data_IF_672150951882
#
_entry.id   IF_672150951882
#
_cell.length_a   1.000
_cell.length_b   1.000
_cell.length_c   1.000
_cell.angle_alpha   90.00
_cell.angle_beta   90.00
_cell.angle_gamma   90.00
#
_symmetry.space_group_name_H-M   'P 1'
#
loop_
_entity.id
_entity.type
_entity.pdbx_description
1 polymer ?
#
# COMPACT_ATOMS: atom_id res chain seq x y z
N UNK A 1 -4.92 -14.78 28.69
CA UNK A 1 -3.33 -14.22 28.97
C UNK A 1 -4.02 -13.46 30.40
N UNK A 2 -2.88 -13.48 31.15
CA UNK A 2 -2.87 -12.31 32.49
C UNK A 2 -3.43 -11.21 32.03
N UNK A 3 -3.93 -10.38 31.94
CA UNK A 3 -4.55 -8.77 32.00
C UNK A 3 -5.58 -8.81 30.85
N UNK A 4 -6.60 -9.49 30.20
CA UNK A 4 -6.90 -9.89 29.22
C UNK A 4 -7.07 -9.75 27.53
N UNK A 5 -7.32 -10.07 26.57
CA UNK A 5 -7.00 -10.34 25.66
C UNK A 5 -6.89 -11.60 25.35
N UNK A 6 -7.01 -12.08 23.59
CA UNK A 6 -6.95 -13.43 23.37
C UNK A 6 -5.57 -12.94 21.85
N UNK A 7 -4.94 -14.70 22.11
CA UNK A 7 -4.23 -14.64 20.88
C UNK A 7 -3.97 -15.58 20.29
N UNK A 8 -3.60 -15.81 18.97
CA UNK A 8 -4.01 -17.34 18.13
C UNK A 8 -2.62 -17.44 17.49
N UNK A 9 -2.32 -18.90 18.05
CA UNK A 9 -1.07 -19.21 17.55
C UNK A 9 -1.13 -20.44 16.51
N UNK A 10 -0.18 -20.42 15.42
CA UNK A 10 -0.05 -21.40 14.47
C UNK A 10 0.46 -22.78 14.93
N UNK A 11 0.00 -23.60 14.19
CA UNK A 11 0.44 -24.61 13.95
C UNK A 11 2.01 -24.95 15.01
N UNK A 12 2.84 -24.45 14.36
CA UNK A 12 4.61 -24.45 14.58
C UNK A 12 4.84 -23.60 15.92
N UNK A 13 3.60 -23.45 16.68
CA UNK A 13 3.58 -22.62 17.53
C UNK A 13 4.02 -21.31 17.46
N UNK A 14 4.34 -20.23 16.59
CA UNK A 14 4.39 -18.86 16.12
C UNK A 14 3.55 -18.18 16.66
N UNK A 15 3.23 -17.07 17.18
CA UNK A 15 2.11 -15.83 17.57
C UNK A 15 1.79 -15.96 15.67
N UNK A 16 0.33 -15.80 15.72
CA UNK A 16 -0.11 -15.30 14.82
C UNK A 16 -0.68 -13.94 14.80
N UNK A 17 -1.41 -13.44 15.48
CA UNK A 17 -2.38 -12.27 16.36
C UNK A 17 -2.32 -12.30 17.78
N UNK A 18 -2.59 -10.97 17.60
CA UNK A 18 -2.89 -10.96 19.45
C UNK A 18 -4.19 -9.61 19.34
N UNK A 19 -5.04 -9.59 20.03
CA UNK A 19 -5.65 -8.50 20.56
C UNK A 19 -5.60 -8.15 22.17
N UNK A 20 -5.23 -7.49 22.07
CA UNK A 20 -5.11 -6.29 23.65
C UNK A 20 -5.14 -5.65 23.79
N UNK A 21 -5.85 -4.63 24.94
CA UNK A 21 -6.42 -3.31 25.24
C UNK A 21 -6.64 -2.41 24.21
N UNK A 22 -7.39 -2.65 22.81
CA UNK A 22 -7.73 -2.11 22.51
C UNK A 22 -7.10 -1.81 20.62
N UNK A 23 -5.76 -2.99 20.90
CA UNK A 23 -4.87 -3.12 19.36
C UNK A 23 -4.94 -4.61 19.22
N UNK A 24 -4.90 -4.49 18.17
CA UNK A 24 -4.95 -5.58 17.15
C UNK A 24 -3.26 -5.57 16.42
N UNK A 25 -2.53 -6.90 16.93
CA UNK A 25 -0.99 -6.78 16.26
C UNK A 25 -1.13 -8.40 15.69
N UNK A 26 -0.78 -8.46 14.24
CA UNK A 26 -0.56 -9.03 13.59
C UNK A 26 0.66 -9.46 12.75
N UNK A 27 1.00 -10.64 13.19
CA UNK A 27 2.45 -11.35 12.36
C UNK A 27 2.05 -12.46 11.29
N UNK A 28 3.45 -11.54 10.16
CA UNK A 28 3.28 -12.36 8.89
C UNK A 28 3.84 -13.20 8.83
N UNK A 29 3.96 -14.52 7.45
CA UNK A 29 5.05 -15.36 8.06
C UNK A 29 6.04 -15.54 7.58
N UNK A 30 6.57 -14.71 7.16
CA UNK A 30 8.03 -14.20 6.87
C UNK A 30 8.66 -12.87 8.30
N UNK A 31 8.04 -12.68 9.60
CA UNK A 31 8.38 -11.95 10.87
C UNK A 31 8.39 -10.58 10.75
N UNK A 32 7.29 -9.64 9.63
CA UNK A 32 6.64 -8.40 10.07
C UNK A 32 5.82 -8.83 10.67
N UNK A 33 5.33 -7.60 11.28
CA UNK A 33 4.21 -7.07 12.65
C UNK A 33 3.61 -5.91 12.10
N UNK A 34 2.31 -6.42 12.26
CA UNK A 34 1.48 -5.03 11.74
C UNK A 34 0.78 -4.57 13.59
N UNK A 35 0.62 -3.50 13.98
CA UNK A 35 -0.03 -3.03 14.82
C UNK A 35 -0.96 -1.92 14.42
N UNK A 36 -2.63 -2.26 14.66
CA UNK A 36 -3.86 -1.73 14.44
C UNK A 36 -4.36 -0.96 15.98
N UNK A 37 -4.27 0.05 15.82
CA UNK A 37 -4.90 0.52 17.50
C UNK A 37 -5.66 1.93 17.36
N UNK A 38 -6.08 1.83 18.21
CA UNK A 38 -6.48 3.43 18.51
C UNK A 38 -5.72 3.97 19.67
N UNK A 39 -5.30 5.15 19.50
CA UNK A 39 -5.00 6.46 20.81
C UNK A 39 -5.59 7.73 20.53
N UNK A 40 -6.08 8.22 21.76
CA UNK A 40 -6.65 9.48 21.90
C UNK A 40 -7.32 10.12 20.57
N UNK A 41 -8.28 8.92 20.31
CA UNK A 41 -9.46 9.31 18.90
C UNK A 41 -8.63 9.22 17.91
N UNK A 42 -7.14 8.81 17.80
CA UNK A 42 -6.96 8.56 16.87
C UNK A 42 -6.51 7.13 15.95
N UNK A 43 -6.83 6.68 14.91
CA UNK A 43 -6.24 5.26 14.14
C UNK A 43 -4.87 5.25 14.11
N UNK A 44 -4.08 4.21 14.76
CA UNK A 44 -2.40 4.44 14.83
C UNK A 44 -2.18 2.85 14.15
N UNK A 45 -1.61 2.96 13.06
CA UNK A 45 -1.21 1.60 12.10
C UNK A 45 0.09 1.76 12.27
N UNK A 46 1.19 0.78 12.84
CA UNK A 46 2.26 0.82 13.08
C UNK A 46 2.28 -0.82 12.21
N UNK A 47 3.67 -0.80 11.06
CA UNK A 47 3.85 -1.69 10.25
C UNK A 47 5.12 -2.04 10.84
N UNK A 48 5.89 -1.83 12.09
CA UNK A 48 7.33 -2.14 12.12
C UNK A 48 8.05 -1.39 11.69
N UNK A 49 9.31 -1.62 11.51
CA UNK A 49 10.57 -1.56 10.84
C UNK A 49 10.28 -0.45 9.42
N UNK A 50 9.00 -0.96 8.81
CA UNK A 50 9.00 0.12 7.69
C UNK A 50 7.70 1.54 7.49
N UNK A 51 7.72 1.84 9.33
CA UNK A 51 7.01 3.15 9.20
C UNK A 51 5.70 2.91 9.78
N UNK A 52 4.80 3.62 10.06
CA UNK A 52 3.47 3.43 9.91
C UNK A 52 2.66 5.29 9.94
N UNK A 53 1.36 5.45 10.58
CA UNK A 53 0.90 6.86 10.38
C UNK A 53 0.07 6.35 11.67
N UNK A 54 -0.21 8.06 12.02
CA UNK A 54 -0.99 8.48 12.76
C UNK A 54 -2.41 9.27 12.11
N UNK A 55 -3.42 8.38 11.92
CA UNK A 55 -4.41 8.71 11.39
C UNK A 55 -5.75 9.63 11.90
N UNK A 56 -6.34 10.84 11.97
CA UNK A 56 -7.07 11.67 12.24
C UNK A 56 -8.43 12.02 11.78
N UNK A 57 -9.75 12.09 11.62
CA UNK A 57 -10.90 13.06 11.44
C UNK A 57 -10.18 14.14 11.17
N UNK A 58 -10.44 14.90 10.50
CA UNK A 58 -10.09 15.98 9.90
C UNK A 58 -11.27 16.93 9.14
N UNK A 59 -11.85 16.55 8.47
CA UNK A 59 -13.26 17.52 8.10
C UNK A 59 -14.18 17.31 7.33
N UNK A 60 -15.46 17.68 7.55
CA UNK A 60 -16.29 16.89 6.49
C UNK A 60 -16.81 17.97 5.61
N UNK A 61 -16.89 17.56 4.00
CA UNK A 61 -16.68 18.52 3.13
C UNK A 61 -17.96 17.92 1.87
N UNK A 62 -18.53 18.63 1.46
CA UNK A 62 -19.93 17.63 0.63
C UNK A 62 -20.27 16.41 0.58
N UNK A 63 -20.75 16.24 2.24
CA UNK A 63 -21.20 15.17 2.87
C UNK A 63 -20.12 14.20 2.90
N UNK A 64 -19.14 14.08 2.82
CA UNK A 64 -17.96 13.38 3.01
C UNK A 64 -16.94 13.39 4.04
N UNK A 65 -16.46 12.39 4.95
CA UNK A 65 -15.57 12.82 6.19
C UNK A 65 -14.43 12.67 5.66
N UNK A 66 -13.28 13.51 5.83
CA UNK A 66 -12.07 13.37 5.51
C UNK A 66 -10.97 12.93 6.55
N UNK A 67 -9.87 12.18 6.40
CA UNK A 67 -9.29 12.15 7.32
C UNK A 67 -7.66 12.26 7.11
N UNK A 68 -6.84 12.97 7.76
CA UNK A 68 -5.22 12.84 7.55
C UNK A 68 -4.69 11.91 8.26
N UNK A 69 -3.64 11.41 7.31
CA UNK A 69 -2.70 10.33 8.16
C UNK A 69 -1.56 10.94 7.88
N UNK A 70 -0.62 11.06 8.94
CA UNK A 70 0.91 11.79 9.02
C UNK A 70 1.78 10.34 9.35
N UNK A 71 2.51 10.03 8.35
CA UNK A 71 3.16 9.51 8.19
C UNK A 71 4.60 9.32 8.65
N UNK A 72 5.76 8.82 9.74
CA UNK A 72 6.63 8.93 10.04
C UNK A 72 7.86 8.20 9.55
N UNK A 73 8.60 8.35 8.67
CA UNK A 73 9.24 7.60 8.21
C UNK A 73 11.23 8.27 8.07
N UNK A 74 12.01 7.82 8.22
CA UNK A 74 13.40 8.41 8.33
C UNK A 74 13.91 9.34 8.81
N UNK A 75 13.05 9.73 9.89
CA UNK A 75 13.01 11.37 10.35
C UNK A 75 12.32 12.59 9.85
N UNK A 76 11.22 11.97 8.99
CA UNK A 76 10.43 12.73 8.02
C UNK A 76 8.92 12.90 8.32
N UNK A 77 8.47 13.64 8.28
CA UNK A 77 6.78 13.63 8.42
C UNK A 77 6.58 13.86 7.01
N UNK A 78 5.09 13.20 6.24
CA UNK A 78 4.23 12.62 4.99
C UNK A 78 3.30 12.91 5.55
N UNK A 79 2.18 13.71 5.15
CA UNK A 79 1.18 13.83 5.14
C UNK A 79 -0.19 13.28 4.08
N UNK A 80 -0.75 12.26 4.15
CA UNK A 80 -1.53 11.99 3.06
C UNK A 80 -3.15 12.52 3.41
N UNK A 81 -4.55 13.15 2.56
CA UNK A 81 -5.38 12.48 2.87
C UNK A 81 -6.22 11.65 2.44
N UNK A 82 -7.25 11.32 3.03
CA UNK A 82 -8.23 9.99 2.47
C UNK A 82 -9.44 10.70 2.87
N UNK A 83 -10.33 9.95 2.05
CA UNK A 83 -11.74 9.55 2.23
C UNK A 83 -12.32 8.93 2.66
N UNK A 84 -13.19 8.94 3.89
CA UNK A 84 -14.03 7.56 4.65
C UNK A 84 -14.83 7.60 3.80
N UNK A 85 -15.22 5.79 3.49
CA UNK A 85 -16.24 5.23 2.68
C UNK A 85 -16.91 4.09 4.13
N UNK A 86 -17.83 4.46 3.97
CA UNK A 86 -18.92 3.21 5.15
C UNK A 86 -19.46 2.12 4.22
N UNK A 87 -19.03 1.16 4.15
CA UNK A 87 -19.80 -0.04 3.55
C UNK A 87 -19.79 -1.83 4.28
N UNK A 88 -20.51 -2.38 4.25
CA UNK A 88 -20.73 -3.35 4.73
C UNK A 88 -20.55 -3.46 6.50
N UNK A 89 -20.56 -2.31 6.94
CA UNK A 89 -20.51 -1.98 8.68
C UNK A 89 -18.69 -1.83 8.66
N UNK A 90 -18.51 -1.70 7.91
CA UNK A 90 -16.92 -1.25 7.91
C UNK A 90 -16.55 0.41 7.75
N UNK A 91 -15.49 0.67 8.22
CA UNK A 91 -15.18 2.01 7.58
C UNK A 91 -13.53 1.98 6.87
N UNK A 92 -13.85 2.02 5.57
CA UNK A 92 -12.22 2.13 4.86
C UNK A 92 -11.97 3.63 4.36
N UNK A 93 -10.69 3.90 3.55
CA UNK A 93 -10.20 5.24 3.77
C UNK A 93 -9.58 5.54 2.41
N UNK A 94 -10.01 6.06 1.54
CA UNK A 94 -9.19 5.96 0.08
C UNK A 94 -8.31 7.33 -0.16
N UNK A 95 -7.52 6.88 -0.69
CA UNK A 95 -6.69 7.93 -0.98
C UNK A 95 -7.38 9.59 -1.78
N UNK A 96 -6.92 10.49 -1.17
CA UNK A 96 -7.31 11.62 -1.80
C UNK A 96 -6.47 12.36 -2.30
N UNK A 97 -5.90 13.05 -3.48
CA UNK A 97 -4.67 13.72 -3.59
C UNK A 97 -4.85 15.15 -2.76
N UNK A 98 -5.33 15.62 -2.96
CA UNK A 98 -5.83 17.36 -2.39
C UNK A 98 -5.12 18.40 -3.17
N UNK A 99 -4.61 17.79 -4.13
CA UNK A 99 -4.12 18.76 -5.90
C UNK A 99 -4.49 18.03 -6.66
N UNK A 100 -5.24 18.69 -7.74
CA UNK A 100 -5.27 18.08 -9.30
C UNK A 100 -4.60 18.52 -10.35
N UNK A 101 -4.34 18.00 -11.07
CA UNK A 101 -3.79 18.50 -12.50
C UNK A 101 -4.71 18.80 -13.04
N UNK A 102 -4.36 19.29 -14.34
CA UNK A 102 -5.59 19.84 -15.31
C UNK A 102 -6.45 18.72 -16.06
N UNK A 103 -7.19 18.92 -16.43
CA UNK A 103 -8.12 17.75 -17.35
C UNK A 103 -7.65 17.33 -18.52
N UNK A 104 -7.07 18.51 -19.07
CA UNK A 104 -5.72 18.21 -20.47
C UNK A 104 -4.67 17.12 -20.20
N UNK A 105 -4.27 17.65 -18.51
CA UNK A 105 -2.83 16.66 -18.71
C UNK A 105 -3.33 15.24 -18.27
N UNK A 106 -4.43 14.98 -17.57
CA UNK A 106 -4.90 13.41 -17.17
C UNK A 106 -5.13 12.88 -18.18
N UNK A 107 -5.95 13.72 -19.25
CA UNK A 107 -6.12 13.00 -20.21
C UNK A 107 -4.67 12.68 -21.36
N UNK A 108 -4.04 14.21 -21.88
CA UNK A 108 -2.22 13.57 -22.27
C UNK A 108 -1.57 12.09 -21.75
N UNK A 109 -2.06 11.73 -20.12
CA UNK A 109 -1.38 10.78 -19.67
C UNK A 109 -2.15 9.28 -19.95
N UNK A 110 -2.91 9.20 -20.46
CA UNK A 110 -3.32 8.20 -20.90
C UNK A 110 -4.04 8.02 -22.57
N UNK A 111 -3.95 8.70 -22.92
CA UNK A 111 -3.95 8.47 -24.32
C UNK A 111 -2.28 8.37 -25.07
N UNK A 112 -2.59 7.74 -26.65
CA UNK A 112 -1.22 7.62 -26.91
C UNK A 112 -0.07 8.57 -27.69
N UNK A 113 0.86 8.67 -27.52
CA UNK A 113 1.80 9.51 -28.10
C UNK A 113 1.51 9.49 -29.51
N UNK A 114 1.62 10.69 -30.55
CA UNK A 114 1.94 10.39 -31.70
C UNK A 114 3.05 9.57 -32.51
N UNK A 115 3.85 9.42 -31.92
CA UNK A 115 5.20 8.69 -31.83
C UNK A 115 5.90 7.56 -30.78
N UNK A 116 6.38 6.25 -30.97
CA UNK A 116 6.72 5.63 -29.18
C UNK A 116 8.21 6.89 -29.27
N UNK A 117 8.62 6.91 -28.09
CA UNK A 117 10.13 7.16 -27.27
C UNK A 117 10.16 6.08 -26.90
N UNK A 118 12.16 5.71 -27.29
CA UNK A 118 12.53 5.11 -26.06
C UNK A 118 13.46 5.89 -24.97
N UNK A 119 13.27 5.10 -23.92
CA UNK A 119 13.54 6.07 -22.66
C UNK A 119 14.12 4.58 -21.99
N UNK A 120 15.84 4.78 -22.23
CA UNK A 120 16.27 3.65 -21.52
C UNK A 120 16.82 3.86 -20.31
N UNK A 121 17.35 2.36 -19.38
CA UNK A 121 17.98 2.41 -18.28
C UNK A 121 18.76 3.91 -17.95
N UNK A 122 19.47 4.68 -18.40
CA UNK A 122 20.49 5.67 -18.65
C UNK A 122 19.29 7.00 -17.88
N UNK A 123 17.87 7.30 -18.72
CA UNK A 123 17.76 7.98 -18.57
C UNK A 123 16.55 8.10 -16.95
N UNK A 124 16.03 6.87 -17.20
CA UNK A 124 15.30 6.66 -15.59
C UNK A 124 16.68 6.69 -14.14
N UNK A 125 17.98 6.70 -14.73
CA UNK A 125 19.07 6.69 -13.53
C UNK A 125 19.69 5.60 -12.89
N UNK A 126 18.86 4.25 -13.42
CA UNK A 126 18.60 2.73 -12.57
C UNK A 126 20.27 2.64 -12.76
N UNK A 127 20.91 2.54 -13.90
CA UNK A 127 22.09 2.41 -14.14
C UNK A 127 23.28 2.15 -13.03
N UNK A 128 23.70 1.22 -12.26
CA UNK A 128 24.24 0.81 -11.32
C UNK A 128 23.91 1.45 -9.74
N UNK A 129 22.41 1.34 -9.71
CA UNK A 129 21.61 1.23 -8.77
C UNK A 129 21.64 -0.34 -8.04
N UNK A 130 22.02 -0.58 -6.73
CA UNK A 130 21.80 -1.87 -6.27
C UNK A 130 20.51 -2.60 -6.51
N UNK A 131 19.49 -2.03 -5.96
CA UNK A 131 18.17 -2.49 -6.14
C UNK A 131 17.99 -2.97 -7.54
N UNK A 132 18.38 -2.37 -8.89
CA UNK A 132 18.26 -2.61 -10.02
C UNK A 132 19.28 -4.21 -10.36
N UNK A 133 20.18 -4.11 -10.01
CA UNK A 133 21.26 -5.31 -9.94
C UNK A 133 20.56 -6.38 -9.70
N UNK A 134 20.07 -6.49 -8.19
CA UNK A 134 19.08 -7.13 -7.50
C UNK A 134 17.76 -7.68 -8.38
N UNK A 135 17.06 -6.99 -8.68
CA UNK A 135 15.43 -7.46 -9.48
C UNK A 135 15.47 -7.53 -11.00
N UNK A 136 16.73 -6.79 -11.54
CA UNK A 136 16.91 -6.64 -13.30
C UNK A 136 16.93 -7.91 -13.59
N UNK A 137 16.34 -9.13 -13.55
CA UNK A 137 15.76 -10.48 -13.81
C UNK A 137 14.53 -10.82 -13.35
N UNK A 138 13.97 -10.02 -12.73
CA UNK A 138 12.70 -10.07 -12.33
C UNK A 138 11.69 -9.18 -13.30
N UNK A 139 11.97 -7.75 -13.74
CA UNK A 139 11.13 -6.97 -14.28
C UNK A 139 12.12 -6.23 -15.26
N UNK A 140 11.68 -6.33 -16.70
CA UNK A 140 12.42 -5.50 -17.61
C UNK A 140 11.06 -4.14 -17.90
N UNK A 141 11.87 -3.02 -17.88
CA UNK A 141 11.52 -1.96 -18.57
C UNK A 141 10.79 -1.41 -19.90
N UNK A 142 9.38 -1.06 -20.70
CA UNK A 142 9.76 -1.16 -21.95
C UNK A 142 10.44 -0.44 -22.84
N UNK A 143 10.73 -1.23 -23.86
CA UNK A 143 11.94 -0.97 -24.48
C UNK A 143 11.22 0.38 -25.32
N UNK A 144 10.06 0.56 -25.83
CA UNK A 144 9.95 1.64 -26.37
C UNK A 144 8.24 2.26 -25.39
N UNK A 145 7.86 3.56 -25.39
CA UNK A 145 6.42 3.82 -24.66
C UNK A 145 5.97 4.78 -25.70
N UNK A 146 4.49 3.98 -25.41
CA UNK A 146 3.58 4.52 -27.06
C UNK A 146 2.52 5.55 -26.36
N UNK A 147 2.78 5.74 -24.77
CA UNK A 147 1.62 6.46 -24.09
C UNK A 147 2.38 7.01 -22.88
N UNK A 148 2.04 7.62 -21.78
CA UNK A 148 2.74 7.91 -20.36
C UNK A 148 2.37 7.40 -19.45
N UNK A 149 0.90 6.37 -19.71
CA UNK A 149 0.66 5.77 -18.76
C UNK A 149 1.42 4.01 -18.77
N UNK A 150 2.51 3.76 -19.95
CA UNK A 150 3.22 2.60 -20.08
C UNK A 150 4.71 3.31 -19.30
N UNK A 151 4.79 4.62 -19.43
CA UNK A 151 5.46 5.40 -18.64
C UNK A 151 5.55 5.09 -17.31
N UNK A 152 4.68 5.59 -16.69
CA UNK A 152 3.95 5.15 -15.12
C UNK A 152 3.91 3.94 -14.92
N UNK A 153 3.53 3.21 -15.52
CA UNK A 153 3.74 1.17 -15.49
C UNK A 153 5.13 1.25 -14.80
N UNK A 154 6.26 1.19 -15.55
CA UNK A 154 7.54 1.28 -15.09
C UNK A 154 7.99 2.06 -13.89
N UNK A 155 7.76 3.39 -14.23
CA UNK A 155 7.92 4.22 -12.99
C UNK A 155 7.25 3.63 -11.35
N UNK A 156 6.07 3.24 -11.50
CA UNK A 156 5.22 2.59 -10.69
C UNK A 156 5.94 1.31 -10.40
N UNK A 157 6.15 0.05 -11.11
CA UNK A 157 6.89 -0.81 -10.51
C UNK A 157 8.43 -0.63 -9.83
N UNK A 158 9.05 0.16 -10.29
CA UNK A 158 10.34 1.06 -10.08
C UNK A 158 10.76 1.21 -8.75
N UNK A 159 9.43 2.25 -8.28
CA UNK A 159 9.20 2.72 -7.00
C UNK A 159 8.60 1.61 -6.16
N UNK A 160 8.19 0.37 -6.27
CA UNK A 160 7.83 -0.58 -5.26
C UNK A 160 8.80 -1.96 -5.04
N UNK A 161 9.91 -2.09 -5.97
CA UNK A 161 11.42 -2.37 -5.65
C UNK A 161 12.18 -1.35 -5.45
N UNK A 162 12.01 -0.10 -5.53
CA UNK A 162 13.08 0.40 -4.62
C UNK A 162 12.69 0.02 -3.22
N UNK A 163 11.29 0.35 -2.90
CA UNK A 163 11.24 0.04 -1.23
C UNK A 163 10.92 -1.19 -1.01
N UNK A 164 10.65 -2.10 -1.73
CA UNK A 164 11.15 -3.64 -0.90
C UNK A 164 12.56 -3.86 -0.78
N UNK A 165 13.34 -3.37 -1.60
CA UNK A 165 14.93 -3.73 -1.78
C UNK A 165 15.61 -3.12 -0.10
N UNK A 166 14.65 -1.42 -0.06
CA UNK A 166 15.45 -0.71 1.10
C UNK A 166 14.86 -1.58 2.52
N UNK A 167 13.82 -2.61 2.40
CA UNK A 167 13.20 -3.25 3.25
C UNK A 167 14.11 -4.50 3.77
N UNK A 168 14.53 -4.82 3.16
CA UNK A 168 15.07 -6.10 2.57
C UNK A 168 16.68 -5.75 3.09
N UNK A 169 16.97 -4.58 2.97
CA UNK A 169 18.23 -4.24 3.45
C UNK A 169 18.16 -4.10 4.48
N UNK A 170 17.45 -3.46 5.60
CA UNK A 170 17.14 -3.20 6.62
C UNK A 170 17.01 -4.46 7.66
N UNK A 171 16.31 -5.12 6.98
CA UNK A 171 16.17 -6.40 7.59
C UNK A 171 17.32 -7.57 8.25
N UNK A 172 18.33 -7.27 6.65
CA UNK A 172 19.37 -7.91 6.69
C UNK A 172 20.06 -7.23 7.59
N UNK A 173 20.71 -6.18 7.80
CA UNK A 173 21.17 -5.22 9.06
C UNK A 173 20.82 -5.90 10.10
N UNK A 174 19.49 -6.06 10.93
CA UNK A 174 18.87 -6.20 11.84
C UNK A 174 19.56 -8.15 12.31
N UNK A 175 19.17 -8.81 10.77
CA UNK A 175 19.81 -10.19 11.25
C UNK A 175 21.69 -10.15 11.59
N UNK A 176 21.63 -9.72 11.14
CA UNK A 176 23.53 -9.47 11.27
C UNK A 176 23.84 -9.00 13.15
N UNK A 177 22.85 -8.19 13.67
CA UNK A 177 22.52 -7.58 15.00
C UNK A 177 22.43 -8.53 15.53
N UNK A 178 21.30 -9.43 15.32
CA UNK A 178 20.42 -10.72 16.29
C UNK A 178 21.32 -11.61 15.94
N UNK A 179 22.18 -12.33 15.09
CA UNK A 179 23.18 -13.04 15.05
C UNK A 179 24.38 -12.84 15.64
N UNK A 180 24.82 -12.20 16.05
CA UNK A 180 25.25 -11.78 16.78
C UNK A 180 25.33 -12.22 18.31
N UNK A 181 23.86 -12.53 18.42
CA UNK A 181 22.99 -12.81 20.08
C UNK A 181 22.87 -14.04 19.81
N UNK A 182 22.60 -15.06 18.71
CA UNK A 182 21.91 -16.26 18.61
C UNK A 182 22.93 -16.78 17.70
N UNK A 183 23.61 -17.57 17.92
CA UNK A 183 24.16 -18.63 16.99
C UNK A 183 23.16 -19.65 17.12
N UNK A 184 22.67 -20.33 15.68
CA UNK A 184 21.68 -21.63 15.27
C UNK A 184 20.49 -21.27 14.93
N UNK A 185 20.14 -21.33 13.35
CA UNK A 185 19.18 -21.60 13.09
C UNK A 185 18.82 -21.88 11.56
N UNK A 186 18.16 -23.34 11.74
CA UNK A 186 17.71 -23.82 10.45
C UNK A 186 16.91 -23.65 8.89
N UNK A 187 17.11 -23.75 8.15
CA UNK A 187 17.05 -23.31 6.93
C UNK A 187 15.77 -23.67 5.94
N UNK A 188 14.69 -23.26 6.22
CA UNK A 188 13.32 -23.93 5.53
C UNK A 188 13.55 -23.81 4.31
N UNK A 189 12.36 -24.94 3.92
CA UNK A 189 12.02 -25.22 2.37
C UNK A 189 12.36 -24.27 1.23
N UNK A 190 13.01 -25.20 0.55
CA UNK A 190 13.53 -24.22 -0.76
C UNK A 190 12.11 -23.52 -1.58
N UNK A 191 12.49 -22.48 -1.32
CA UNK A 191 11.51 -21.43 -2.38
C UNK A 191 11.63 -21.89 -3.80
N UNK A 192 10.47 -22.02 -4.47
CA UNK A 192 10.42 -22.27 -6.12
C UNK A 192 10.62 -20.67 -6.25
N UNK A 193 12.15 -20.47 -6.83
CA UNK A 193 12.29 -19.38 -7.67
C UNK A 193 11.23 -18.21 -8.07
N UNK A 194 11.74 -16.92 -7.91
CA UNK A 194 10.80 -16.04 -8.60
C UNK A 194 10.29 -16.05 -10.19
N UNK A 195 9.12 -15.88 -10.25
CA UNK A 195 8.19 -16.01 -11.36
C UNK A 195 8.88 -14.49 -11.73
N UNK A 196 9.34 -14.16 -12.84
CA UNK A 196 9.14 -12.98 -14.05
C UNK A 196 7.98 -12.47 -14.01
N UNK A 197 7.57 -11.05 -13.85
CA UNK A 197 6.71 -10.04 -14.02
C UNK A 197 6.55 -10.41 -15.58
N UNK A 198 5.23 -11.14 -16.23
CA UNK A 198 5.45 -11.49 -17.68
C UNK A 198 4.46 -10.01 -18.43
N UNK A 199 4.98 -10.21 -19.31
CA UNK A 199 4.05 -8.96 -20.21
C UNK A 199 2.68 -8.78 -19.82
N UNK A 200 2.46 -9.90 -19.46
CA UNK A 200 0.80 -10.02 -19.71
C UNK A 200 0.41 -9.55 -18.12
N UNK A 201 1.05 -9.91 -17.48
CA UNK A 201 0.87 -9.38 -15.87
C UNK A 201 1.14 -7.52 -15.85
N UNK A 202 2.59 -7.33 -16.61
CA UNK A 202 2.51 -5.89 -17.42
C UNK A 202 1.90 -5.48 -18.10
N UNK A 203 1.18 -5.46 -18.50
CA UNK A 203 -0.14 -5.21 -19.13
C UNK A 203 -1.27 -4.53 -18.49
N UNK A 204 -1.51 -5.24 -17.90
CA UNK A 204 -2.55 -5.54 -16.53
C UNK A 204 -2.39 -4.19 -15.83
N UNK A 205 -1.23 -3.73 -14.94
CA UNK A 205 -1.15 -3.16 -14.39
C UNK A 205 -0.73 -1.90 -15.63
N UNK A 206 -0.80 -1.66 -16.60
CA UNK A 206 -0.40 -0.64 -17.54
C UNK A 206 -2.20 -0.21 -17.60
N UNK A 207 -2.75 -0.93 -17.71
CA UNK A 207 -4.46 -0.54 -17.81
C UNK A 207 -4.91 -0.77 -16.63
N UNK A 208 -4.69 -0.93 -15.47
CA UNK A 208 -5.02 -0.34 -14.22
C UNK A 208 -4.37 1.44 -13.74
N UNK A 209 -2.81 1.57 -14.07
CA UNK A 209 -3.05 2.76 -14.27
C UNK A 209 -3.81 3.69 -15.12
N UNK A 210 -3.86 3.22 -16.46
CA UNK A 210 -5.09 4.42 -17.32
C UNK A 210 -6.43 4.57 -16.68
N UNK A 211 -6.83 3.01 -16.16
CA UNK A 211 -8.06 3.45 -15.70
C UNK A 211 -8.46 4.12 -14.16
N UNK A 212 -7.02 4.44 -13.29
CA UNK A 212 -6.81 4.89 -12.57
C UNK A 212 -6.76 6.48 -12.93
N UNK A 213 -6.07 6.90 -13.87
CA UNK A 213 -6.07 8.25 -14.64
C UNK A 213 -7.28 8.98 -14.72
N UNK A 214 -8.27 7.78 -15.36
CA UNK A 214 -9.35 8.38 -15.79
C UNK A 214 -10.38 8.40 -14.66
N UNK A 215 -10.25 7.94 -13.44
CA UNK A 215 -10.69 8.17 -12.33
C UNK A 215 -10.57 8.94 -11.90
N UNK A 216 -9.36 9.35 -11.65
CA UNK A 216 -8.73 10.69 -10.83
C UNK A 216 -9.15 11.77 -11.61
N UNK A 217 -9.14 12.10 -12.98
CA UNK A 217 -10.02 12.78 -13.67
C UNK A 217 -11.40 13.16 -13.32
N UNK A 218 -11.84 12.09 -13.69
CA UNK A 218 -13.31 12.17 -13.21
C UNK A 218 -13.58 13.26 -11.74
N UNK A 219 -12.72 12.46 -10.62
CA UNK A 219 -12.60 13.10 -9.43
C UNK A 219 -12.13 14.82 -9.01
N UNK A 220 -11.45 14.77 -10.52
CA UNK A 220 -11.17 16.51 -10.13
C UNK A 220 -11.97 17.12 -10.75
N UNK A 221 -12.79 16.43 -11.86
CA UNK A 221 -14.47 17.25 -12.38
C UNK A 221 -15.28 17.33 -11.55
N UNK A 222 -15.23 16.45 -10.56
CA UNK A 222 -16.47 16.43 -9.56
C UNK A 222 -15.92 17.31 -8.56
N UNK A 223 -14.84 17.80 -7.85
CA UNK A 223 -14.47 18.20 -6.80
C UNK A 223 -14.61 20.12 -7.09
N UNK A 224 -14.29 20.25 -8.59
CA UNK A 224 -14.44 21.71 -9.19
C UNK A 224 -15.58 22.07 -9.04
N UNK A 225 -16.54 21.43 -9.00
CA UNK A 225 -18.30 21.65 -9.12
C UNK A 225 -18.97 21.47 -7.75
N UNK A 226 -17.98 21.29 -6.32
CA UNK A 226 -18.86 21.14 -5.00
C UNK A 226 -18.45 22.56 -4.50
N UNK A 227 -19.91 22.79 -4.08
CA UNK A 227 -20.13 24.02 -3.50
C UNK A 227 -19.86 24.58 -2.29
N UNK A 228 -19.96 25.66 -1.23
CA UNK A 228 -19.46 26.17 -0.31
C UNK A 228 -18.58 24.98 1.30
N UNK A 229 -17.75 24.97 1.44
CA UNK A 229 -17.12 24.53 2.89
C UNK A 229 -18.10 24.63 4.02
N UNK A 230 -18.61 23.96 4.57
CA UNK A 230 -19.02 24.00 6.09
C UNK A 230 -18.11 23.15 6.71
N UNK A 231 -17.55 24.52 7.65
CA UNK A 231 -16.44 23.80 8.45
C UNK A 231 -17.25 23.50 9.90
N UNK A 232 -17.71 22.41 9.95
CA UNK A 232 -18.24 20.95 10.63
C UNK A 232 -17.20 20.55 11.21
N UNK A 233 -17.38 20.40 12.80
CA UNK A 233 -16.29 19.42 13.10
C UNK A 233 -16.59 18.31 12.89
N UNK A 234 -15.73 16.92 11.93
CA UNK A 234 -15.53 15.83 11.49
C UNK A 234 -17.05 14.93 12.53
N UNK A 235 -18.18 14.92 12.24
CA UNK A 235 -19.17 13.78 12.30
C UNK A 235 -18.53 12.56 12.25
N UNK A 236 -18.29 11.69 13.21
CA UNK A 236 -18.06 10.57 13.34
C UNK A 236 -18.40 9.72 11.90
N UNK A 237 -18.10 9.36 10.76
CA UNK A 237 -18.45 8.94 9.80
C UNK A 237 -19.73 7.64 9.74
N UNK A 238 -20.57 7.88 9.22
CA UNK A 238 -21.93 7.29 9.50
C UNK A 238 -21.39 5.99 8.66
N UNK A 239 -21.40 4.83 9.34
CA UNK A 239 -21.57 3.41 8.05
C UNK A 239 -22.44 3.07 7.37
N UNK A 240 -23.33 4.11 7.16
CA UNK A 240 -24.66 4.44 6.30
C UNK A 240 -24.84 4.97 4.74
N UNK A 241 -23.64 5.07 4.55
CA UNK A 241 -23.16 5.97 3.09
C UNK A 241 -22.95 4.73 2.03
N UNK A 242 -23.02 3.16 2.25
CA UNK A 242 -22.85 2.12 1.80
C UNK A 242 -22.46 2.12 0.08
N UNK A 243 -21.45 3.43 0.18
CA UNK A 243 -20.67 3.29 -1.27
C UNK A 243 -19.77 2.60 -1.32
N UNK A 244 -19.41 1.34 -1.69
CA UNK A 244 -17.73 0.50 -2.34
C UNK A 244 -16.85 1.33 -1.98
N UNK A 245 -15.88 0.85 -1.25
CA UNK A 245 -14.70 1.42 -1.31
C UNK A 245 -13.79 1.14 -2.71
N UNK A 246 -13.21 2.35 -2.69
CA UNK A 246 -12.40 2.36 -4.19
C UNK A 246 -11.60 0.53 -4.49
N UNK A 247 -11.04 -0.02 -3.91
CA UNK A 247 -10.52 -1.30 -4.35
C UNK A 247 -11.21 -2.01 -4.35
N UNK A 248 -13.13 -2.30 -4.28
CA UNK A 248 -13.97 -3.10 -4.45
C UNK A 248 -14.55 -2.46 -6.18
N UNK A 249 -14.28 -1.02 -6.70
CA UNK A 249 -14.86 -1.23 -8.11
C UNK A 249 -14.54 -2.21 -8.82
N UNK A 250 -15.49 -2.49 -9.74
CA UNK A 250 -15.02 -3.39 -10.69
C UNK A 250 -14.50 -3.49 -11.39
N UNK A 251 -14.06 -1.91 -12.08
CA UNK A 251 -13.00 -1.40 -12.83
C UNK A 251 -11.65 -1.55 -12.73
N UNK A 252 -11.60 -1.92 -11.32
CA UNK A 252 -10.13 -1.96 -10.82
C UNK A 252 -10.09 -3.25 -10.16
N UNK A 253 -9.08 -4.60 -10.96
CA UNK A 253 -8.69 -5.66 -10.80
C UNK A 253 -7.53 -6.28 -10.32
N UNK A 254 -6.24 -5.42 -10.68
CA UNK A 254 -5.07 -5.32 -10.58
C UNK A 254 -4.35 -4.81 -9.72
N UNK A 255 -3.93 -5.28 -8.75
CA UNK A 255 -2.67 -4.38 -7.62
C UNK A 255 -1.92 -4.95 -7.54
N UNK A 256 -0.71 -4.11 -6.84
CA UNK A 256 0.46 -4.32 -6.72
C UNK A 256 0.20 -4.34 -5.16
N UNK A 257 1.02 -5.00 -4.43
CA UNK A 257 1.58 -5.36 -2.88
C UNK A 257 1.51 -4.37 -2.42
N UNK A 258 2.07 -3.50 -1.59
CA UNK A 258 2.70 -2.17 -1.30
C UNK A 258 3.29 -2.38 0.11
N UNK A 259 2.93 -3.37 0.91
CA UNK A 259 3.65 -4.01 2.11
C UNK A 259 3.58 -5.55 2.93
N UNK A 260 4.39 -6.45 3.58
CA UNK A 260 4.19 -7.84 3.59
C UNK A 260 2.43 -7.98 4.09
N UNK A 261 2.28 -8.81 3.46
CA UNK A 261 0.47 -9.65 3.62
C UNK A 261 0.50 -10.91 3.62
N UNK A 262 0.59 -11.19 4.85
CA UNK A 262 -0.13 -12.65 5.16
C UNK A 262 -1.60 -12.90 4.91
N UNK A 263 -1.95 -13.66 3.38
CA UNK A 263 -2.96 -14.69 2.88
C UNK A 263 -3.45 -15.97 3.19
N UNK A 264 -4.56 -16.36 2.98
CA UNK A 264 -4.80 -17.81 3.19
C UNK A 264 -5.05 -18.25 1.81
N UNK A 265 -4.29 -19.55 1.21
CA UNK A 265 -3.84 -20.36 -0.35
C UNK A 265 -3.96 -21.49 0.45
N UNK A 266 -5.86 -22.33 0.22
CA UNK A 266 -6.40 -23.65 0.33
C UNK A 266 -5.99 -24.01 1.75
N UNK A 267 -6.83 -22.73 2.36
CA UNK A 267 -6.04 -23.54 3.99
C UNK A 267 -4.75 -23.50 4.10
N UNK A 268 -3.74 -22.62 3.84
CA UNK A 268 -2.66 -22.37 4.53
C UNK A 268 -2.43 -21.03 4.36
N UNK A 269 -1.88 -20.75 5.31
CA UNK A 269 -0.74 -19.18 5.14
C UNK A 269 0.08 -19.50 4.56
N UNK A 270 0.47 -18.18 3.27
CA UNK A 270 1.22 -17.97 2.86
C UNK A 270 1.59 -15.95 2.51
N UNK A 271 2.81 -15.92 2.49
CA UNK A 271 3.19 -14.42 2.14
C UNK A 271 2.95 -14.24 0.68
N UNK A 272 2.31 -12.91 0.72
CA UNK A 272 2.71 -11.80 -0.56
C UNK A 272 3.75 -10.37 0.32
N UNK A 273 4.39 -10.08 -0.76
CA UNK A 273 5.67 -8.96 -0.44
C UNK A 273 5.13 -7.87 -1.33
N UNK A 274 5.93 -6.61 -1.03
CA UNK A 274 6.11 -5.18 -1.82
C UNK A 274 6.59 -5.88 -2.89
N UNK A 275 5.60 -5.10 -4.43
CA UNK A 275 5.66 -5.71 -5.39
C UNK A 275 5.09 -6.96 -6.01
N UNK A 276 4.82 -7.87 -5.21
CA UNK A 276 3.98 -8.92 -5.76
C UNK A 276 2.56 -8.40 -6.60
N UNK A 277 2.12 -8.79 -7.74
CA UNK A 277 0.43 -8.99 -7.77
C UNK A 277 -0.28 -10.15 -7.84
N UNK A 278 -1.49 -9.45 -7.80
CA UNK A 278 -2.23 -10.02 -7.31
C UNK A 278 -3.84 -9.28 -8.27
N UNK A 279 -4.94 -10.72 -8.76
CA UNK A 279 -5.77 -10.26 -9.94
C UNK A 279 -7.47 -10.24 -9.22
N UNK A 280 -7.94 -9.35 -8.31
CA UNK A 280 -8.87 -9.84 -7.85
C UNK A 280 -10.05 -10.42 -8.39
N UNK A 281 -10.83 -11.36 -7.96
CA UNK A 281 -11.70 -12.25 -8.71
C UNK A 281 -13.09 -12.13 -8.38
N UNK A 282 -13.37 -11.75 -7.14
CA UNK A 282 -14.70 -11.34 -6.78
C UNK A 282 -15.24 -9.89 -6.32
N UNK A 283 -16.08 -9.52 -6.27
CA UNK A 283 -16.51 -7.88 -6.01
C UNK A 283 -17.54 -7.78 -4.91
N UNK A 284 -17.94 -9.25 -4.39
CA UNK A 284 -18.31 -8.84 -2.96
C UNK A 284 -17.68 -9.68 -1.92
N UNK A 285 -16.90 -9.16 -0.84
CA UNK A 285 -16.40 -10.23 0.42
C UNK A 285 -17.34 -11.16 0.73
N UNK A 286 -16.70 -12.06 1.87
CA UNK A 286 -17.20 -12.96 2.34
C UNK A 286 -17.71 -12.59 3.50
N UNK A 287 -17.54 -13.23 4.79
CA UNK A 287 -18.46 -13.39 5.94
C UNK A 287 -17.36 -12.67 6.70
N UNK A 288 -15.85 -13.13 6.35
CA UNK A 288 -14.95 -12.49 7.17
C UNK A 288 -14.15 -11.43 6.28
N UNK A 289 -15.03 -10.82 5.39
CA UNK A 289 -14.51 -9.62 5.05
C UNK A 289 -13.25 -9.83 4.14
N UNK A 290 -13.34 -10.81 3.61
CA UNK A 290 -12.00 -11.35 2.24
C UNK A 290 -12.47 -11.32 1.01
N UNK A 291 -11.98 -10.88 0.08
CA UNK A 291 -12.00 -11.10 -1.55
C UNK A 291 -11.17 -12.27 -1.97
N UNK A 292 -11.46 -12.49 -3.00
CA UNK A 292 -10.49 -13.91 -3.52
C UNK A 292 -9.88 -13.12 -4.52
N UNK A 293 -8.66 -13.51 -4.81
CA UNK A 293 -7.61 -12.92 -5.76
C UNK A 293 -6.59 -13.98 -6.59
N UNK A 294 -6.33 -14.33 -7.61
CA UNK A 294 -5.33 -14.92 -8.09
C UNK A 294 -4.01 -13.72 -8.25
N UNK A 295 -2.97 -14.92 -7.28
CA UNK A 295 -1.55 -14.64 -7.40
C UNK A 295 -1.33 -13.89 -8.81
N UNK A 296 -0.79 -13.08 -9.52
CA UNK A 296 -0.18 -12.67 -11.09
C UNK A 296 1.20 -12.97 -11.38
N UNK A 297 2.02 -11.98 -10.46
CA UNK A 297 3.42 -12.50 -9.90
C UNK A 297 3.83 -12.54 -8.74
N UNK A 298 4.71 -12.99 -8.27
CA UNK A 298 5.99 -12.95 -7.00
C UNK A 298 7.04 -13.33 -7.27
N UNK A 299 7.39 -12.75 -6.31
CA UNK A 299 9.09 -12.38 -6.29
C UNK A 299 9.75 -13.44 -5.15
N UNK A 300 9.08 -13.82 -4.41
CA UNK A 300 10.08 -14.78 -3.52
C UNK A 300 9.10 -16.08 -3.83
N UNK A 301 8.12 -16.36 -4.08
CA UNK A 301 7.24 -17.88 -4.78
C UNK A 301 6.50 -18.42 -3.51
N UNK A 302 6.85 -17.55 -2.08
CA UNK A 302 5.93 -18.20 -0.63
C UNK A 302 4.43 -18.50 -1.73
N UNK A 303 3.66 -17.40 -1.81
CA UNK A 303 1.84 -17.82 -2.74
C UNK A 303 2.63 -17.95 -4.24
N UNK A 304 2.25 -19.14 -4.31
CA UNK A 304 2.22 -19.63 -6.26
C UNK A 304 1.58 -19.16 -6.94
N UNK A 305 2.72 -18.12 -7.74
CA UNK A 305 1.86 -17.82 -8.96
C UNK A 305 0.50 -18.63 -9.90
N UNK A 306 -0.65 -17.78 -9.89
CA UNK A 306 -1.80 -18.51 -10.09
C UNK A 306 -2.69 -19.31 -9.16
N UNK A 307 -2.23 -19.47 -7.92
CA UNK A 307 -2.76 -19.90 -6.67
C UNK A 307 -4.01 -18.55 -6.57
N UNK A 308 -5.05 -18.99 -6.06
CA UNK A 308 -6.70 -18.23 -5.98
C UNK A 308 -5.76 -17.78 -3.56
N UNK A 309 -5.69 -16.71 -3.48
CA UNK A 309 -5.74 -16.17 -2.12
C UNK A 309 -7.04 -15.30 -1.65
N UNK A 310 -7.28 -15.68 -0.39
CA UNK A 310 -8.11 -14.96 0.66
C UNK A 310 -7.33 -13.59 0.99
N UNK A 311 -7.80 -12.33 0.23
CA UNK A 311 -7.22 -11.27 0.41
C UNK A 311 -8.49 -10.29 1.90
N UNK A 312 -7.90 -9.80 2.36
CA UNK A 312 -9.10 -8.56 3.10
C UNK A 312 -9.26 -7.05 2.70
N UNK A 313 -10.39 -6.88 2.87
CA UNK A 313 -10.65 -5.84 1.79
C UNK A 313 -10.14 -4.53 2.60
N UNK A 314 -10.12 -4.55 3.61
CA UNK A 314 -8.70 -3.50 4.24
C UNK A 314 -7.56 -3.62 4.07
N UNK A 315 -6.97 -4.79 3.43
CA UNK A 315 -5.57 -4.88 3.11
C UNK A 315 -5.43 -4.84 1.01
N UNK A 316 -6.37 -5.05 0.58
CA UNK A 316 -7.01 -4.32 -0.80
C UNK A 316 -6.74 -3.23 -1.15
N UNK A 317 -7.53 -2.29 -0.18
CA UNK A 317 -7.84 -0.55 0.32
C UNK A 317 -6.56 0.18 0.39
N UNK A 318 -5.68 -0.64 0.97
CA UNK A 318 -4.44 -0.05 1.43
C UNK A 318 -3.42 -0.35 0.13
N UNK A 319 -3.03 -1.21 -0.50
CA UNK A 319 -2.82 -1.43 -1.94
C UNK A 319 -3.43 -0.73 -3.23
N UNK A 320 -4.44 -0.51 -3.25
CA UNK A 320 -5.25 0.96 -3.96
C UNK A 320 -4.87 2.36 -3.60
N UNK A 321 -4.73 2.30 -2.74
CA UNK A 321 -3.97 3.82 -1.97
C UNK A 321 -2.95 4.10 -2.08
N UNK A 322 -1.49 3.34 -1.86
CA UNK A 322 -0.34 3.57 -2.35
C UNK A 322 -0.36 3.42 -3.44
N UNK A 323 -1.26 2.66 -4.50
CA UNK A 323 -0.79 2.48 -6.19
C UNK A 323 -1.29 4.30 -6.64
N UNK A 324 -2.73 4.50 -6.05
CA UNK A 324 -3.13 5.97 -6.27
C UNK A 324 -2.24 6.87 -6.05
N UNK A 325 -1.25 6.89 -5.10
CA UNK A 325 0.00 7.92 -4.64
C UNK A 325 0.80 8.03 -5.27
N UNK A 326 1.25 6.62 -5.79
CA UNK A 326 2.54 6.55 -6.86
C UNK A 326 1.94 7.09 -8.31
N UNK A 327 1.05 6.97 -8.49
CA UNK A 327 0.53 7.32 -9.96
C UNK A 327 0.37 8.80 -9.16
N UNK A 328 -0.19 10.00 -8.65
CA UNK A 328 0.06 11.00 -8.38
C UNK A 328 1.26 11.75 -8.40
N UNK A 329 2.35 11.10 -7.71
CA UNK A 329 3.94 11.54 -7.73
C UNK A 329 4.01 11.07 -9.33
N UNK A 330 4.10 10.04 -9.61
CA UNK A 330 4.33 9.54 -10.84
C UNK A 330 4.10 10.76 -11.68
N UNK A 331 2.99 11.20 -11.80
CA UNK A 331 2.11 12.47 -12.91
C UNK A 331 2.95 13.87 -12.58
N UNK A 332 3.51 13.95 -11.04
CA UNK A 332 4.43 15.31 -11.07
C UNK A 332 5.65 14.81 -11.69
N UNK A 333 6.45 13.85 -11.99
CA UNK A 333 7.75 13.54 -12.44
C UNK A 333 7.26 13.69 -13.75
N UNK A 334 6.11 13.19 -14.36
CA UNK A 334 6.32 13.37 -15.91
C UNK A 334 6.14 14.96 -15.93
N UNK A 335 5.37 15.77 -15.40
CA UNK A 335 5.06 17.44 -15.54
C UNK A 335 6.48 17.99 -15.75
N UNK A 336 7.57 17.18 -14.95
CA UNK A 336 9.06 17.50 -15.63
C UNK A 336 9.59 17.22 -16.00
N UNK A 337 9.39 16.08 -16.68
CA UNK A 337 10.36 15.37 -17.70
C UNK A 337 9.95 15.88 -19.48
N UNK A 338 8.35 16.36 -19.13
CA UNK A 338 7.97 15.91 -20.59
C UNK A 338 8.10 17.27 -21.20
N UNK A 339 8.21 17.64 -22.46
CA UNK A 339 9.33 18.25 -23.48
C UNK A 339 10.82 18.04 -23.42
N UNK A 340 10.90 17.37 -22.78
CA UNK A 340 12.76 16.78 -22.77
C UNK A 340 12.91 15.07 -22.83
N UNK A 341 14.33 15.11 -23.26
CA UNK A 341 15.01 13.79 -24.19
C UNK A 341 13.98 12.97 -25.07
N UNK A 342 13.31 13.54 -25.91
CA UNK A 342 12.33 12.83 -26.51
C UNK A 342 10.86 12.63 -26.42
N UNK A 343 10.45 13.04 -25.12
CA UNK A 343 9.36 13.07 -24.22
C UNK A 343 8.41 13.78 -24.52
N UNK A 344 7.59 13.99 -25.66
CA UNK A 344 6.43 14.84 -25.98
C UNK A 344 6.19 15.42 -24.92
N UNK A 345 5.80 17.09 -25.52
CA UNK A 345 4.97 18.28 -24.48
C UNK A 345 4.12 17.76 -24.27
N UNK A 346 3.35 17.98 -22.91
CA UNK A 346 1.90 17.96 -22.41
C UNK A 346 1.48 19.25 -22.59
N UNK A 347 -0.25 18.71 -22.72
CA UNK A 347 -0.77 20.35 -22.58
C UNK A 347 -0.68 20.68 -20.68
N UNK A 348 -1.11 21.74 -20.25
CA UNK A 348 -1.69 22.71 -19.24
C UNK A 348 -1.32 21.72 -18.00
N UNK A 349 0.06 21.55 -17.48
CA UNK A 349 0.46 20.65 -16.34
C UNK A 349 0.18 21.29 -14.85
N UNK A 350 -0.58 22.61 -15.22
CA UNK A 350 -1.01 23.35 -13.56
C UNK A 350 -1.70 22.20 -12.84
N UNK A 351 -1.55 22.16 -11.44
CA UNK A 351 -1.99 22.67 -10.50
C UNK A 351 -3.61 22.68 -9.96
N UNK A 352 -4.47 22.40 -9.35
CA UNK A 352 -5.50 23.00 -9.11
C UNK A 352 -5.41 22.78 -7.85
N UNK A 353 -6.12 23.05 -6.49
CA UNK A 353 -6.45 22.67 -5.56
C UNK A 353 -7.77 21.84 -4.87
N UNK A 354 -7.72 20.32 -4.33
CA UNK A 354 -8.78 20.23 -4.40
C UNK A 354 -9.58 20.58 -3.34
N UNK A 355 -11.02 20.27 -2.89
CA UNK A 355 -12.13 20.33 -2.16
C UNK A 355 -11.91 20.57 -0.93
N UNK A 356 -10.51 19.86 -0.78
CA UNK A 356 -9.56 19.32 1.04
C UNK A 356 -7.98 19.82 0.49
N UNK A 357 -7.61 20.30 1.31
CA UNK A 357 -6.47 20.65 1.39
C UNK A 357 -5.39 19.94 2.34
N UNK A 358 -4.22 19.12 2.60
CA UNK A 358 -3.82 18.42 3.05
C UNK A 358 -3.58 19.69 4.80
N UNK A 359 -3.68 18.96 6.21
CA UNK A 359 -3.47 19.84 6.73
C UNK A 359 -1.98 19.53 7.14
N UNK A 360 -0.73 20.87 8.40
CA UNK A 360 0.18 20.15 8.67
C UNK A 360 0.06 19.44 9.78
N UNK A 361 1.23 18.46 9.42
CA UNK A 361 1.56 17.00 10.13
C UNK A 361 1.14 17.13 11.71
N UNK A 362 0.92 15.89 11.80
CA UNK A 362 0.71 15.44 13.82
C UNK A 362 2.68 15.62 13.42
N UNK A 363 2.97 16.32 14.87
CA UNK A 363 4.14 15.92 15.21
C UNK A 363 4.28 15.52 16.12
N UNK A 364 3.10 14.79 16.84
CA UNK A 364 3.28 13.79 17.50
C UNK A 364 3.38 12.80 17.04
N UNK A 365 3.17 12.38 15.56
CA UNK A 365 2.65 11.18 15.00
C UNK A 365 3.92 9.82 15.49
N UNK A 366 5.22 11.16 15.52
CA UNK A 366 6.29 9.87 16.22
C UNK A 366 6.50 9.55 16.96
N UNK A 367 5.98 9.92 18.31
CA UNK A 367 6.05 9.49 19.69
C UNK A 367 4.81 8.51 19.42
N UNK A 368 4.15 8.26 19.18
CA UNK A 368 2.28 7.74 19.06
C UNK A 368 3.08 6.57 18.44
N UNK A 369 3.50 6.16 17.26
CA UNK A 369 4.07 5.36 16.54
C UNK A 369 4.77 4.39 17.89
N UNK A 370 6.05 5.07 18.32
CA UNK A 370 7.17 4.41 18.91
C UNK A 370 5.98 4.06 20.46
N UNK A 371 4.81 4.70 21.26
CA UNK A 371 4.63 4.47 22.34
C UNK A 371 3.81 3.19 22.01
N UNK A 372 2.91 2.87 20.82
CA UNK A 372 2.27 1.88 20.23
C UNK A 372 3.13 0.12 20.42
N UNK A 373 4.56 0.95 19.53
CA UNK A 373 5.31 -0.25 19.41
C UNK A 373 6.20 -0.98 20.77
N UNK A 374 6.08 -0.11 21.55
CA UNK A 374 6.29 -0.64 23.14
C UNK A 374 5.66 -1.24 23.54
N UNK A 375 4.00 -0.60 23.56
CA UNK A 375 3.06 -1.64 23.97
C UNK A 375 2.64 -2.99 23.33
N UNK A 376 2.94 -3.13 22.28
CA UNK A 376 3.17 -4.21 21.39
C UNK A 376 3.94 -5.36 21.74
N UNK A 377 5.30 -4.98 21.78
CA UNK A 377 6.58 -5.66 22.39
C UNK A 377 5.97 -6.43 23.66
N UNK A 378 5.57 -5.18 24.89
CA UNK A 378 5.38 -6.42 25.92
C UNK A 378 3.57 -7.15 25.57
N UNK A 379 3.04 -6.78 25.08
CA UNK A 379 1.83 -7.73 24.48
C UNK A 379 2.27 -8.72 24.32
N UNK A 380 3.31 -8.85 23.47
CA UNK A 380 3.74 -10.25 22.81
C UNK A 380 4.63 -10.81 23.88
N UNK A 381 5.79 -10.21 24.76
CA UNK A 381 5.94 -11.04 25.52
C UNK A 381 5.26 -11.25 26.73
N UNK A 382 4.22 -11.01 27.04
CA UNK A 382 3.32 -11.49 28.16
C UNK A 382 2.61 -12.66 27.34
N UNK A 383 2.24 -12.72 25.57
CA UNK A 383 1.63 -14.13 25.55
C UNK A 383 2.47 -14.89 25.06
N UNK A 384 3.74 -15.13 25.42
CA UNK A 384 4.63 -15.95 25.56
C UNK A 384 4.97 -16.54 26.45
N UNK A 385 4.92 -15.44 27.26
CA UNK A 385 5.44 -16.11 28.87
C UNK A 385 3.73 -16.71 29.36
N UNK A 386 2.83 -16.09 28.55
CA UNK A 386 1.41 -17.37 28.93
C UNK A 386 1.19 -18.16 28.53
N UNK A 387 2.02 -19.14 27.02
CA UNK A 387 1.80 -19.94 26.49
C UNK A 387 2.96 -20.49 27.19
N UNK A 388 4.38 -20.54 27.44
CA UNK A 388 5.36 -20.72 28.18
C UNK A 388 4.79 -22.08 29.71
N UNK A 389 3.68 -20.72 30.36
CA UNK A 389 2.97 -21.27 31.52
C UNK A 389 1.78 -22.07 31.88
N UNK A 390 1.45 -22.32 30.69
CA UNK A 390 -0.06 -23.04 30.22
C UNK A 390 0.61 -24.48 29.85
N UNK A 391 1.80 -24.81 29.83
CA UNK A 391 2.30 -26.39 29.16
C UNK A 391 2.48 -27.13 30.40
N UNK A 392 2.58 -26.70 31.55
CA UNK A 392 2.59 -27.75 32.27
C UNK A 392 0.88 -28.37 32.88
#
# INVERSE_FOLDING_TARGET
>A
MKGGGTASIRKNGSVRSIDRGGMHIEHGVHGGSRVVGEHNGARVVNTGRHGGYVQRAYVTRGGHAYYSRTFYAGGRYHVGLYRGYGWGGHMYYGFYPGVWYHPGFYGWGWHPWGAPIAWGIGLWGWGGAPWWGFYGGWWNPYPVYAAPYYWLTDYLISQQLQAAYAARAEANADAVADDAAASGGDAGPVATGPVALTPEVKEAIAQEVKAQLAAQQAQAGQDSGGGQASAAAPAAPTTADNTPPPALDPAQRTFVVDSDVTVVANGQECGLTSGDVITRLTDTPDADNNVSASVAATKKGDCASGVTVAVKVDDLQEMYNHFAENITNGMGELAKKQGTNGMPGAPDTGTQAGAVTPPPPDTTAAKTLQDQQAAADQAEADAKASAASGGQ
#
